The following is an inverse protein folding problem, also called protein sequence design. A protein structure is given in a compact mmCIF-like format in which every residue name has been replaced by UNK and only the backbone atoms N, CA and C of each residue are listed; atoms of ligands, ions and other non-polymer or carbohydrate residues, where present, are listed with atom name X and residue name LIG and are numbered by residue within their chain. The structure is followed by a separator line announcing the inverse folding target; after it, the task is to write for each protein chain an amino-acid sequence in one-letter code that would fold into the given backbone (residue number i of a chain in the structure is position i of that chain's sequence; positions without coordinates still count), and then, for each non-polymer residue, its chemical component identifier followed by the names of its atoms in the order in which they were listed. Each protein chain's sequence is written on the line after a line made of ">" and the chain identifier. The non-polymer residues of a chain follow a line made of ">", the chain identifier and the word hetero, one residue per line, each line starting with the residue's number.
data_IF_056491718476
#
_entry.id   IF_056491718476
#
_cell.length_a   1.000
_cell.length_b   1.000
_cell.length_c   1.000
_cell.angle_alpha   90.00
_cell.angle_beta   90.00
_cell.angle_gamma   90.00
#
_symmetry.space_group_name_H-M   'P 1'
#
loop_
_entity.id
_entity.type
_entity.pdbx_description
1 polymer ?
#
# COMPACT_ATOMS: atom_id res chain seq x y z
N UNK A 1 -16.00 -7.06 15.39
CA UNK A 1 -14.65 -6.77 15.14
C UNK A 1 -14.71 -5.59 16.44
N UNK A 2 -13.80 -5.30 17.23
CA UNK A 2 -14.38 -3.77 18.07
C UNK A 2 -14.27 -2.93 17.91
N UNK A 3 -14.82 -2.24 18.57
CA UNK A 3 -15.15 -0.40 18.18
C UNK A 3 -14.00 0.12 17.64
N UNK A 4 -13.11 -0.18 17.94
CA UNK A 4 -11.64 0.48 17.48
C UNK A 4 -11.13 -0.02 16.24
N UNK A 5 -11.19 -1.48 16.03
CA UNK A 5 -11.21 -2.05 14.40
C UNK A 5 -12.35 -1.62 13.39
N UNK A 6 -13.36 -1.00 13.88
CA UNK A 6 -14.31 -0.65 12.98
C UNK A 6 -14.31 1.04 12.75
N UNK A 7 -13.41 1.69 13.58
CA UNK A 7 -13.06 3.54 13.61
C UNK A 7 -11.87 2.75 12.77
N UNK A 8 -10.77 2.51 12.69
CA UNK A 8 -9.59 2.09 12.01
C UNK A 8 -10.26 2.04 10.16
N UNK A 9 -10.75 0.57 10.25
CA UNK A 9 -11.63 0.41 8.79
C UNK A 9 -12.57 1.43 8.48
N UNK A 10 -13.06 2.28 8.84
CA UNK A 10 -14.22 3.49 8.71
C UNK A 10 -13.13 4.90 7.73
N UNK A 11 -12.04 4.85 8.82
CA UNK A 11 -11.05 6.01 8.74
C UNK A 11 -10.24 5.76 7.27
N UNK A 12 -9.68 4.28 7.12
CA UNK A 12 -8.87 3.91 6.03
C UNK A 12 -10.03 4.27 4.50
N UNK A 13 -11.20 3.47 4.82
CA UNK A 13 -11.64 3.55 3.91
C UNK A 13 -12.00 4.92 3.29
N UNK A 14 -12.32 6.01 4.06
CA UNK A 14 -12.95 7.09 3.88
C UNK A 14 -11.33 8.50 3.87
N UNK A 15 -10.17 7.60 3.67
CA UNK A 15 -8.87 7.97 3.47
C UNK A 15 -8.74 9.25 4.43
N UNK A 16 -9.09 9.31 6.09
CA UNK A 16 -8.88 9.75 6.70
C UNK A 16 -7.76 9.38 7.79
N UNK A 17 -6.42 9.95 7.34
CA UNK A 17 -5.04 9.98 7.97
C UNK A 17 -4.92 10.06 8.97
N UNK A 18 -4.50 11.43 9.76
CA UNK A 18 -5.04 11.36 10.90
C UNK A 18 -5.69 12.57 11.49
N UNK A 19 -5.56 13.26 12.68
CA UNK A 19 -6.28 14.13 13.30
C UNK A 19 -6.09 15.38 12.48
N UNK A 20 -5.08 16.04 11.84
CA UNK A 20 -4.66 17.10 11.38
C UNK A 20 -5.48 16.95 9.44
N UNK A 21 -4.89 15.82 9.52
CA UNK A 21 -5.30 15.96 7.96
C UNK A 21 -6.86 16.56 7.71
N UNK A 22 -6.74 17.51 6.32
CA UNK A 22 -7.93 18.15 5.89
C UNK A 22 -8.92 17.39 5.44
N UNK A 23 -8.61 15.93 5.02
CA UNK A 23 -9.17 15.10 4.24
C UNK A 23 -9.85 13.90 5.13
N UNK A 24 -11.28 13.68 4.78
CA UNK A 24 -12.24 14.09 4.02
C UNK A 24 -13.28 15.16 4.65
N UNK A 25 -13.64 16.45 4.11
CA UNK A 25 -13.96 17.23 4.83
C UNK A 25 -14.66 17.45 6.35
N UNK A 26 -15.94 16.68 6.15
CA UNK A 26 -16.95 15.63 7.08
C UNK A 26 -16.01 15.51 8.28
N UNK A 27 -14.63 15.13 8.43
CA UNK A 27 -14.31 14.56 9.24
C UNK A 27 -12.55 15.25 9.85
N UNK A 28 -12.72 16.39 8.84
CA UNK A 28 -11.81 17.46 9.75
C UNK A 28 -11.92 17.55 11.68
N UNK A 29 -10.46 17.70 11.81
CA UNK A 29 -10.27 17.79 13.42
C UNK A 29 -10.57 16.49 14.03
N UNK A 30 -11.21 15.69 13.47
CA UNK A 30 -11.47 13.76 14.00
C UNK A 30 -10.34 13.23 14.06
N UNK A 31 -10.16 12.33 14.75
CA UNK A 31 -8.80 11.09 15.12
C UNK A 31 -9.32 10.95 13.75
N UNK A 32 -7.80 10.23 13.08
CA UNK A 32 -7.84 9.33 12.05
C UNK A 32 -7.28 7.91 12.38
N UNK A 33 -7.09 7.71 11.13
CA UNK A 33 -6.53 5.88 11.42
C UNK A 33 -4.99 5.89 11.87
N UNK A 34 -4.60 6.95 12.67
CA UNK A 34 -3.09 7.04 12.81
C UNK A 34 -3.55 6.87 14.42
N UNK A 35 -4.40 7.73 14.82
CA UNK A 35 -4.88 7.75 16.29
C UNK A 35 -5.54 6.68 16.98
N UNK A 36 -6.03 6.15 15.98
CA UNK A 36 -6.89 4.77 16.64
C UNK A 36 -5.92 3.70 16.19
N UNK A 37 -5.06 3.21 15.78
CA UNK A 37 -3.72 2.80 15.77
C UNK A 37 -3.02 2.61 16.43
N UNK A 38 -2.92 3.71 17.23
CA UNK A 38 -1.89 3.52 18.41
C UNK A 38 -2.63 3.48 19.74
N UNK A 39 -4.08 4.12 19.35
CA UNK A 39 -4.71 3.91 20.97
C UNK A 39 -5.29 1.87 21.01
N UNK A 40 -4.99 1.32 19.77
CA UNK A 40 -5.61 -0.17 19.86
C UNK A 40 -4.25 -0.71 20.11
N UNK A 41 -2.59 -0.65 19.38
CA UNK A 41 -1.85 -0.88 20.00
C UNK A 41 -1.87 -0.62 21.84
N UNK A 42 -2.14 0.20 22.48
CA UNK A 42 -1.61 0.97 23.51
C UNK A 42 -2.83 -0.24 24.48
N UNK A 43 -3.88 -0.29 23.91
CA UNK A 43 -5.37 -1.30 24.64
C UNK A 43 -5.09 -2.58 23.91
N UNK A 44 -4.01 -3.00 23.81
CA UNK A 44 -3.53 -4.48 23.90
C UNK A 44 -4.05 -5.61 22.62
N UNK A 45 -4.74 -5.18 21.27
CA UNK A 45 -5.34 -5.64 19.93
C UNK A 45 -4.10 -6.22 19.68
N UNK A 46 -4.47 -7.48 18.92
CA UNK A 46 -3.12 -8.29 18.16
C UNK A 46 -2.88 -6.87 16.73
N UNK A 47 -1.62 -7.12 16.64
CA UNK A 47 -1.45 -6.35 15.43
C UNK A 47 -2.32 -6.99 13.84
N UNK A 48 -2.26 -8.41 14.06
CA UNK A 48 -2.92 -9.46 12.75
C UNK A 48 -4.98 -8.93 13.49
N UNK A 49 -5.29 -8.83 13.89
CA UNK A 49 -6.59 -7.85 13.92
C UNK A 49 -6.53 -6.33 13.73
N UNK A 50 -5.61 -5.87 13.69
CA UNK A 50 -5.71 -4.50 12.96
C UNK A 50 -5.38 -4.36 11.73
N UNK A 51 -4.02 -5.75 11.07
CA UNK A 51 -4.05 -5.45 9.88
C UNK A 51 -5.35 -5.94 8.87
N UNK A 52 -6.15 -7.22 9.63
CA UNK A 52 -7.34 -7.59 9.34
C UNK A 52 -8.26 -6.21 9.02
N UNK A 53 -8.02 -5.69 9.76
CA UNK A 53 -9.48 -4.30 9.47
C UNK A 53 -8.94 -3.22 8.74
N UNK A 54 -7.43 -3.35 8.75
CA UNK A 54 -6.88 -2.40 7.38
C UNK A 54 -7.50 -3.19 5.85
N UNK A 55 -7.16 -4.03 6.08
CA UNK A 55 -7.43 -5.47 4.80
C UNK A 55 -8.84 -4.69 4.38
N UNK A 56 -9.59 -5.45 5.11
CA UNK A 56 -11.02 -5.25 4.71
C UNK A 56 -11.46 -3.82 4.06
N UNK A 57 -10.69 -2.87 4.85
CA UNK A 57 -11.22 -1.55 4.47
C UNK A 57 -10.31 -1.56 3.20
N UNK A 58 -9.28 -1.52 2.91
CA UNK A 58 -8.91 -1.80 1.33
C UNK A 58 -9.38 -2.11 0.15
N UNK A 59 -10.08 -3.66 0.72
CA UNK A 59 -11.07 -4.42 -0.26
C UNK A 59 -12.47 -3.95 -0.25
N UNK A 60 -12.87 -2.70 0.54
CA UNK A 60 -14.58 -2.37 0.15
C UNK A 60 -14.15 -0.88 -0.54
N UNK A 61 -13.19 -0.40 -0.40
CA UNK A 61 -12.91 0.77 -1.36
C UNK A 61 -12.30 0.36 -2.46
N UNK A 62 -11.53 -0.42 -2.59
CA UNK A 62 -11.39 -1.60 -4.12
C UNK A 62 -12.56 -1.86 -4.72
N UNK A 63 -13.25 -2.38 -4.20
CA UNK A 63 -14.39 -2.49 -4.87
C UNK A 63 -15.33 -1.61 -5.09
N UNK A 64 -15.48 -0.58 -4.33
CA UNK A 64 -16.04 1.07 -4.96
C UNK A 64 -15.41 1.45 -6.56
N UNK A 65 -14.52 1.31 -5.98
CA UNK A 65 -13.65 1.52 -7.06
C UNK A 65 -13.76 0.95 -8.35
N UNK A 66 -13.86 -0.51 -8.38
CA UNK A 66 -14.38 -1.04 -9.65
C UNK A 66 -16.12 -0.82 -10.19
N UNK A 67 -16.75 -0.31 -9.19
CA UNK A 67 -18.13 -0.15 -9.42
C UNK A 67 -18.24 1.80 -10.30
N UNK A 68 -16.80 1.95 -10.11
CA UNK A 68 -16.94 3.51 -10.23
C UNK A 68 -17.69 4.25 -9.38
N UNK A 69 -17.74 3.93 -7.93
CA UNK A 69 -18.41 4.74 -6.96
C UNK A 69 -17.45 5.85 -6.39
N UNK A 70 -16.02 5.08 -6.60
CA UNK A 70 -14.69 6.60 -5.78
C UNK A 70 -13.56 6.26 -7.33
N UNK A 71 -13.23 7.21 -7.26
CA UNK A 71 -11.59 7.71 -8.30
C UNK A 71 -10.12 7.78 -7.54
N UNK A 72 -9.69 7.76 -8.55
CA UNK A 72 -8.10 7.12 -7.81
C UNK A 72 -7.50 8.00 -6.63
N UNK A 73 -7.96 9.55 -6.77
CA UNK A 73 -7.65 10.22 -5.68
C UNK A 73 -8.26 9.61 -4.12
N UNK A 74 -9.47 9.43 -4.38
CA UNK A 74 -10.15 8.29 -3.02
C UNK A 74 -9.33 7.20 -2.52
N UNK A 75 -8.94 6.55 -3.25
CA UNK A 75 -8.21 5.33 -3.79
C UNK A 75 -6.76 5.74 -2.81
N UNK A 76 -5.90 6.40 -3.34
CA UNK A 76 -4.65 7.12 -2.71
C UNK A 76 -5.11 7.77 -1.63
N UNK A 77 -5.61 8.04 -1.01
CA UNK A 77 -6.13 9.02 0.47
C UNK A 77 -6.24 7.65 1.43
N UNK A 78 -6.94 6.52 1.23
CA UNK A 78 -7.33 5.40 1.53
C UNK A 78 -5.85 4.45 1.92
N UNK A 79 -5.17 4.53 0.85
CA UNK A 79 -3.75 3.58 1.17
C UNK A 79 -2.53 4.67 1.06
N UNK A 80 -2.83 6.28 1.68
CA UNK A 80 -2.25 6.99 2.72
C UNK A 80 -2.72 6.81 3.99
N UNK A 81 -3.23 6.27 4.17
CA UNK A 81 -4.05 6.03 5.76
C UNK A 81 -3.85 5.37 6.06
N UNK A 82 -4.22 3.75 5.13
CA UNK A 82 -3.38 2.66 5.55
C UNK A 82 -1.94 2.93 5.89
N UNK A 83 -1.03 3.48 5.34
CA UNK A 83 0.65 3.37 5.32
C UNK A 83 0.55 4.40 6.77
N UNK A 84 -0.16 4.79 6.88
CA UNK A 84 0.03 5.51 8.75
C UNK A 84 -0.03 4.76 10.19
N UNK A 85 -1.46 3.72 9.45
CA UNK A 85 -1.20 2.16 10.17
C UNK A 85 -0.47 1.56 10.41
N UNK A 86 0.25 1.24 8.90
CA UNK A 86 1.21 0.33 8.62
C UNK A 86 2.97 0.79 9.72
N UNK A 87 3.22 1.80 9.65
CA UNK A 87 4.21 2.56 10.75
C UNK A 87 4.23 2.20 12.29
N UNK A 88 2.99 1.78 12.29
CA UNK A 88 3.06 1.47 14.14
C UNK A 88 3.09 -0.14 13.77
N UNK A 89 2.79 -0.88 12.87
CA UNK A 89 2.76 -2.25 12.38
C UNK A 89 4.35 -2.63 12.23
N UNK A 90 4.98 -1.87 11.57
CA UNK A 90 6.27 -2.32 11.36
C UNK A 90 7.02 -3.31 12.53
N UNK A 91 7.35 -2.96 13.83
CA UNK A 91 7.54 -3.07 14.68
C UNK A 91 7.29 -4.72 14.94
N UNK A 92 6.14 -4.99 14.44
CA UNK A 92 5.41 -6.39 14.76
C UNK A 92 6.20 -7.14 13.76
N UNK A 93 6.13 -6.74 12.33
CA UNK A 93 6.69 -7.24 11.33
C UNK A 93 8.19 -7.47 11.42
N UNK A 94 8.86 -6.54 11.75
CA UNK A 94 10.23 -6.87 11.83
C UNK A 94 10.59 -8.39 13.33
N UNK A 95 9.86 -8.13 14.12
CA UNK A 95 9.76 -9.13 15.42
C UNK A 95 9.04 -10.49 14.93
N UNK A 96 8.82 -10.68 13.48
CA UNK A 96 8.32 -11.96 13.33
C UNK A 96 6.82 -12.21 13.36
N UNK A 97 6.17 -11.37 14.02
CA UNK A 97 4.98 -11.58 14.98
C UNK A 97 3.74 -12.05 13.14
N UNK A 98 3.98 -10.72 12.77
CA UNK A 98 2.81 -10.96 11.10
C UNK A 98 3.67 -11.21 9.80
N UNK A 99 3.20 -11.91 9.20
CA UNK A 99 4.16 -12.30 7.43
C UNK A 99 3.13 -11.64 7.01
N UNK A 100 4.14 -10.66 5.64
CA UNK A 100 3.54 -9.82 5.01
C UNK A 100 2.80 -11.16 4.17
N UNK A 101 1.86 -10.77 3.26
CA UNK A 101 1.10 -11.72 2.13
C UNK A 101 2.50 -12.15 0.83
N UNK A 102 3.35 -11.39 0.79
CA UNK A 102 4.26 -11.82 0.05
C UNK A 102 5.51 -10.48 -0.12
N UNK A 103 6.11 -10.89 -1.48
CA UNK A 103 7.23 -9.57 -1.63
C UNK A 103 6.68 -9.22 -3.16
N UNK A 104 6.84 -8.14 -3.76
CA UNK A 104 6.53 -7.56 -4.93
C UNK A 104 7.71 -6.56 -5.59
N UNK A 105 8.25 -6.94 -6.53
CA UNK A 105 9.56 -6.44 -6.86
C UNK A 105 8.88 -5.27 -7.82
N UNK A 106 9.13 -4.35 -7.76
CA UNK A 106 8.58 -3.16 -8.85
C UNK A 106 9.89 -2.07 -9.61
N UNK A 107 9.69 -1.80 -11.01
CA UNK A 107 10.28 -0.93 -11.69
C UNK A 107 10.18 -0.58 -12.47
N UNK A 108 10.61 0.77 -13.09
CA UNK A 108 10.68 1.13 -14.78
C UNK A 108 11.53 0.63 -15.33
N UNK A 109 10.92 0.49 -16.73
CA UNK A 109 11.75 -0.36 -17.73
C UNK A 109 12.72 0.52 -17.82
N UNK A 110 14.29 -0.65 -18.55
CA UNK A 110 15.27 0.36 -19.08
C UNK A 110 14.57 1.41 -20.42
N UNK A 111 15.14 2.44 -19.99
CA UNK A 111 15.04 3.59 -21.33
C UNK A 111 13.64 4.97 -20.44
N UNK A 112 13.27 4.00 -19.44
CA UNK A 112 11.87 4.74 -18.85
C UNK A 112 12.07 5.49 -17.80
N UNK A 113 12.17 6.79 -17.91
CA UNK A 113 11.80 7.37 -16.09
C UNK A 113 10.48 8.26 -15.42
N UNK A 114 9.61 7.44 -16.43
CA UNK A 114 8.32 7.83 -15.74
C UNK A 114 7.87 6.91 -14.32
N UNK A 115 7.15 7.42 -13.53
CA UNK A 115 7.08 6.65 -11.84
C UNK A 115 5.91 7.18 -11.10
N UNK A 116 5.32 8.06 -11.81
CA UNK A 116 4.19 8.26 -11.12
C UNK A 116 3.16 7.19 -10.54
N UNK A 117 2.82 6.30 -11.63
CA UNK A 117 2.19 5.14 -12.14
C UNK A 117 2.63 4.51 -11.39
N UNK A 118 3.80 4.44 -11.38
CA UNK A 118 4.84 2.84 -10.56
C UNK A 118 4.76 3.28 -9.05
N UNK A 119 4.97 3.82 -8.78
CA UNK A 119 4.34 4.92 -7.23
C UNK A 119 3.21 4.54 -6.73
N UNK A 120 2.38 5.09 -7.69
CA UNK A 120 1.00 4.98 -6.99
C UNK A 120 0.52 3.66 -6.85
N UNK A 121 1.02 2.66 -7.79
CA UNK A 121 0.70 0.85 -7.72
C UNK A 121 1.43 0.51 -6.50
N UNK A 122 3.04 0.69 -6.16
CA UNK A 122 3.84 0.35 -5.06
C UNK A 122 2.70 1.20 -3.92
N UNK A 123 2.27 2.18 -3.79
CA UNK A 123 1.54 2.52 -2.27
C UNK A 123 0.38 2.00 -2.24
N UNK A 124 -0.25 1.26 -3.21
CA UNK A 124 -1.62 0.24 -2.72
C UNK A 124 -1.12 -1.28 -2.75
N UNK A 125 -0.09 -1.40 -3.33
CA UNK A 125 0.24 -2.59 -2.60
C UNK A 125 1.13 -3.14 -1.54
N UNK A 126 1.89 -2.07 -1.31
CA UNK A 126 2.08 -1.74 0.61
C UNK A 126 0.83 -1.82 1.25
N UNK A 127 -0.09 -1.11 0.78
CA UNK A 127 -0.93 -0.56 1.70
C UNK A 127 -1.95 -1.62 1.54
N UNK A 128 -1.77 -2.80 0.88
CA UNK A 128 -2.68 -4.28 1.15
C UNK A 128 -1.90 -5.44 1.70
N UNK A 129 -0.70 -4.94 2.27
CA UNK A 129 0.33 -6.16 3.18
C UNK A 129 0.91 -6.75 2.54
N UNK A 130 1.51 -6.16 1.05
CA UNK A 130 2.86 -6.91 1.06
C UNK A 130 4.38 -5.73 0.72
N UNK A 131 5.27 -6.58 0.98
CA UNK A 131 6.51 -5.90 0.91
C UNK A 131 6.89 -6.01 -0.42
N UNK A 132 6.88 -4.36 -0.70
CA UNK A 132 7.39 -3.66 -1.75
C UNK A 132 8.98 -3.42 -2.17
N UNK A 133 9.83 -4.06 -3.01
CA UNK A 133 11.00 -3.44 -3.53
C UNK A 133 10.95 -2.74 -4.70
N UNK A 134 11.41 -1.46 -4.20
CA UNK A 134 11.38 -0.48 -5.47
C UNK A 134 12.42 -0.69 -6.15
N UNK A 135 12.71 -0.62 -7.17
CA UNK A 135 13.77 -0.64 -7.96
C UNK A 135 14.34 0.43 -8.69
N UNK A 136 13.56 1.33 -8.76
CA UNK A 136 13.55 3.06 -9.27
C UNK A 136 12.84 3.12 -10.50
N UNK A 137 13.48 3.78 -11.71
CA UNK A 137 12.97 3.64 -12.94
C UNK A 137 14.55 3.63 -13.89
N UNK A 138 14.49 3.30 -14.95
CA UNK A 138 15.28 3.01 -16.05
C UNK A 138 16.47 1.82 -15.42
N UNK A 139 15.06 0.75 -14.90
CA UNK A 139 16.08 -0.70 -14.76
C UNK A 139 16.04 -1.84 -15.54
N UNK A 140 17.02 -1.89 -15.59
CA UNK A 140 18.00 -2.90 -16.79
C UNK A 140 17.69 -4.73 -16.23
N UNK A 141 17.43 -5.25 -17.21
CA UNK A 141 16.91 -6.60 -16.94
C UNK A 141 17.63 -7.10 -15.97
N UNK A 142 18.69 -7.20 -15.62
CA UNK A 142 20.03 -8.18 -14.44
C UNK A 142 19.45 -7.58 -13.25
N UNK A 143 19.05 -6.07 -12.94
CA UNK A 143 18.88 -5.31 -12.14
C UNK A 143 17.11 -6.54 -11.17
N UNK A 144 16.54 -6.38 -12.13
CA UNK A 144 15.29 -7.63 -12.08
C UNK A 144 15.58 -8.71 -11.56
N UNK A 145 16.50 -9.38 -12.26
CA UNK A 145 16.82 -10.79 -12.20
C UNK A 145 17.42 -11.46 -11.14
N UNK A 146 18.09 -9.92 -10.37
CA UNK A 146 18.93 -10.11 -9.08
C UNK A 146 18.04 -9.61 -8.06
N UNK A 147 17.10 -9.01 -8.63
CA UNK A 147 16.07 -8.78 -7.32
C UNK A 147 14.90 -9.77 -7.58
N UNK A 148 14.98 -10.64 -8.05
CA UNK A 148 14.02 -12.36 -8.13
C UNK A 148 14.85 -13.14 -7.04
N UNK A 149 16.14 -13.15 -7.33
CA UNK A 149 17.31 -14.29 -6.82
C UNK A 149 17.27 -13.97 -5.05
N UNK A 150 16.98 -12.77 -4.96
CA UNK A 150 17.38 -12.46 -3.81
C UNK A 150 15.69 -12.44 -2.96
N UNK A 151 14.61 -12.01 -3.56
CA UNK A 151 13.37 -12.36 -3.51
C UNK A 151 12.24 -13.51 -3.54
N UNK A 152 13.17 -14.70 -3.45
CA UNK A 152 12.38 -15.98 -4.22
C UNK A 152 10.94 -16.23 -4.12
N UNK A 153 10.32 -16.21 -5.13
CA UNK A 153 8.45 -16.56 -5.26
C UNK A 153 7.98 -15.29 -5.15
N UNK A 154 8.90 -14.08 -4.98
CA UNK A 154 8.29 -12.76 -5.24
C UNK A 154 7.19 -12.37 -6.58
N UNK A 155 6.33 -11.51 -6.77
CA UNK A 155 5.68 -11.09 -7.88
C UNK A 155 6.39 -10.08 -7.85
N UNK A 156 6.48 -10.07 -9.84
CA UNK A 156 7.09 -8.61 -10.24
C UNK A 156 6.32 -7.65 -11.19
N UNK A 157 6.33 -6.79 -11.03
CA UNK A 157 6.04 -5.81 -11.59
C UNK A 157 6.88 -4.77 -12.43
N UNK A 158 5.94 -4.38 -13.66
CA UNK A 158 6.93 -3.72 -14.97
C UNK A 158 6.15 -2.49 -15.18
N UNK A 159 6.92 -1.32 -15.16
CA UNK A 159 6.05 0.12 -15.19
C UNK A 159 6.86 -0.17 -16.87
N UNK A 160 5.67 0.57 -17.78
CA UNK A 160 6.19 1.68 -18.73
C UNK A 160 5.28 2.51 -19.22
N UNK A 161 5.63 3.72 -19.81
CA UNK A 161 4.71 5.13 -19.97
C UNK A 161 4.78 4.96 -21.96
N UNK A 162 6.09 5.08 -22.33
CA UNK A 162 6.13 5.14 -23.94
C UNK A 162 6.07 4.50 -24.62
N UNK A 163 5.58 4.15 -25.37
CA UNK A 163 5.03 2.89 -26.54
C UNK A 163 6.68 2.47 -27.20
N UNK A 164 7.55 3.44 -27.57
CA UNK A 164 9.41 2.70 -27.36
C UNK A 164 9.74 2.08 -26.35
N UNK A 165 9.46 2.19 -25.16
CA UNK A 165 10.01 1.40 -23.91
C UNK A 165 8.91 0.11 -23.77
N UNK A 166 7.97 0.15 -24.12
CA UNK A 166 7.22 -1.16 -23.51
C UNK A 166 7.55 -2.60 -24.42
N UNK A 167 8.63 -2.29 -25.29
CA UNK A 167 8.75 -3.12 -25.99
C UNK A 167 10.20 -3.56 -25.27
N UNK A 168 11.21 -2.76 -24.24
CA UNK A 168 11.52 -3.36 -23.08
C UNK A 168 11.19 -4.57 -22.25
N UNK A 169 9.41 -3.84 -21.80
CA UNK A 169 8.60 -4.78 -20.91
C UNK A 169 9.12 -6.45 -21.24
N UNK A 170 9.00 -6.77 -22.43
CA UNK A 170 8.58 -8.20 -23.23
C UNK A 170 9.81 -8.28 -23.16
N UNK A 171 11.46 -7.66 -23.04
CA UNK A 171 12.73 -8.53 -23.18
C UNK A 171 13.34 -8.66 -21.60
N UNK A 172 11.91 -7.55 -20.64
CA UNK A 172 12.42 -8.16 -19.55
C UNK A 172 11.78 -9.21 -18.96
N UNK A 173 10.73 -9.94 -18.98
CA UNK A 173 10.35 -11.40 -19.10
C UNK A 173 10.74 -12.35 -19.76
#
# INVERSE_FOLDING_TARGET
>A
MSELMDKICLCIERGKVDKKAPYPPDMMNQDGADEYAREAIKAGESPDNILAACNTAMERIGDKFSRNEVFVPELLMAARAMNGVMEHLKPFFQAGNIKTKGTFVLGTVAGDLHDIGKNLVSMVVEGNGWKVVDLGVDVKTDKFLKAIEEHPGCAVGLSALLTTTMANMAATV
#
